data_IF_302704910182
#
_entry.id   IF_302704910182
#
_cell.length_a   1.000
_cell.length_b   1.000
_cell.length_c   1.000
_cell.angle_alpha   90.00
_cell.angle_beta   90.00
_cell.angle_gamma   90.00
#
_symmetry.space_group_name_H-M   'P 1'
#
loop_
_entity.id
_entity.type
_entity.pdbx_description
1 polymer ?
#
# COMPACT_ATOMS: atom_id res chain seq x y z
N UNK A 1 48.01 -11.95 21.01
CA UNK A 1 46.90 -11.68 19.84
C UNK A 1 45.70 -12.39 20.72
N UNK A 2 44.52 -11.80 21.33
CA UNK A 2 43.52 -12.27 21.81
C UNK A 2 42.51 -12.20 21.04
N UNK A 3 42.18 -13.49 20.02
CA UNK A 3 41.27 -13.49 19.08
C UNK A 3 39.96 -13.05 19.19
N UNK A 4 39.24 -12.11 18.73
CA UNK A 4 38.09 -11.48 19.34
C UNK A 4 37.03 -12.61 19.54
N UNK A 5 36.51 -12.88 20.70
CA UNK A 5 35.43 -13.78 21.04
C UNK A 5 34.33 -13.68 19.61
N UNK A 6 33.74 -12.61 19.68
CA UNK A 6 32.93 -12.25 18.93
C UNK A 6 33.07 -12.75 17.05
N UNK A 7 34.25 -13.14 16.79
CA UNK A 7 34.44 -13.52 15.30
C UNK A 7 33.78 -14.63 14.60
N UNK A 8 32.69 -15.44 15.55
CA UNK A 8 32.06 -16.48 15.17
C UNK A 8 30.59 -16.77 16.28
N UNK A 9 29.99 -16.88 16.11
CA UNK A 9 28.44 -17.12 16.60
C UNK A 9 28.70 -18.33 17.63
N UNK A 10 29.14 -19.54 17.60
CA UNK A 10 29.78 -20.48 18.13
C UNK A 10 30.80 -20.26 19.20
N UNK A 11 31.36 -19.09 19.20
CA UNK A 11 32.27 -18.85 20.13
C UNK A 11 31.58 -17.85 21.29
N UNK A 12 30.83 -16.99 20.76
CA UNK A 12 29.95 -16.60 21.82
C UNK A 12 29.72 -16.41 22.87
N UNK A 13 28.72 -18.03 22.50
CA UNK A 13 27.72 -18.42 22.98
C UNK A 13 27.88 -19.71 23.30
N UNK A 14 29.21 -20.41 23.82
CA UNK A 14 29.67 -22.03 23.44
C UNK A 14 29.75 -22.33 24.50
N UNK A 15 30.23 -21.87 25.42
CA UNK A 15 30.65 -21.95 26.92
C UNK A 15 29.49 -23.04 27.40
N UNK A 16 28.82 -23.64 27.10
CA UNK A 16 27.73 -24.31 28.03
C UNK A 16 27.88 -25.86 27.12
N UNK A 17 28.44 -25.43 25.56
CA UNK A 17 28.21 -26.13 24.50
C UNK A 17 29.34 -27.07 24.51
N UNK A 18 28.97 -28.52 24.16
CA UNK A 18 30.32 -29.52 24.09
C UNK A 18 30.75 -29.76 22.40
N UNK A 19 30.03 -29.72 21.71
CA UNK A 19 30.30 -29.23 20.40
C UNK A 19 29.81 -28.04 19.97
N UNK A 20 30.32 -27.50 18.49
CA UNK A 20 30.28 -26.62 17.98
C UNK A 20 29.23 -26.68 16.72
N UNK A 21 28.72 -25.70 16.94
CA UNK A 21 27.38 -25.83 15.65
C UNK A 21 27.68 -26.30 14.34
N UNK A 22 26.52 -26.54 13.70
CA UNK A 22 27.13 -27.45 12.06
C UNK A 22 26.24 -26.62 11.14
N UNK A 23 27.61 -26.91 10.04
CA UNK A 23 27.41 -25.57 8.90
C UNK A 23 25.99 -25.58 8.77
N UNK A 24 25.44 -26.32 8.59
CA UNK A 24 23.54 -26.53 8.34
C UNK A 24 22.94 -26.05 8.65
N UNK A 25 23.25 -25.83 10.55
CA UNK A 25 22.52 -25.21 11.05
C UNK A 25 22.67 -23.79 11.06
N UNK A 26 23.91 -23.15 10.90
CA UNK A 26 24.23 -21.97 10.73
C UNK A 26 23.46 -21.56 9.77
N UNK A 27 23.33 -21.70 8.70
CA UNK A 27 22.58 -22.01 7.23
C UNK A 27 21.23 -21.42 7.62
N UNK A 28 20.75 -22.73 8.48
CA UNK A 28 19.35 -22.73 8.63
C UNK A 28 18.96 -21.57 9.11
N UNK A 29 19.16 -21.00 10.16
CA UNK A 29 18.97 -20.16 11.42
C UNK A 29 19.72 -18.71 11.34
N UNK A 30 20.55 -18.32 10.74
CA UNK A 30 20.79 -17.41 9.94
C UNK A 30 19.69 -16.42 9.47
N UNK A 31 19.69 -14.76 9.44
CA UNK A 31 18.94 -14.17 8.95
C UNK A 31 19.47 -12.72 8.11
N UNK A 32 21.08 -12.75 8.52
CA UNK A 32 22.11 -11.94 8.01
C UNK A 32 21.61 -11.37 6.26
N UNK A 33 21.22 -12.39 5.42
CA UNK A 33 20.64 -12.16 4.10
C UNK A 33 19.72 -11.26 3.63
N UNK A 34 18.32 -11.45 4.98
CA UNK A 34 17.57 -10.51 4.74
C UNK A 34 17.46 -9.31 5.44
N UNK A 35 17.59 -9.58 6.79
CA UNK A 35 17.67 -8.21 8.12
C UNK A 35 18.45 -7.51 7.99
N UNK A 36 19.89 -7.61 6.90
CA UNK A 36 20.60 -6.35 6.83
C UNK A 36 20.22 -5.46 6.43
N UNK A 37 18.94 -5.27 5.83
CA UNK A 37 18.40 -3.71 5.60
C UNK A 37 17.60 -3.04 6.88
N UNK A 38 17.94 -3.84 8.02
CA UNK A 38 17.28 -2.94 9.45
C UNK A 38 18.72 -2.44 10.18
N UNK A 39 20.07 -1.91 9.19
CA UNK A 39 21.18 -2.01 9.53
C UNK A 39 21.49 -0.24 9.98
N UNK A 40 20.48 0.32 9.80
CA UNK A 40 20.18 1.72 9.93
C UNK A 40 19.22 1.99 11.31
N UNK A 41 18.19 1.30 11.45
CA UNK A 41 17.06 1.69 12.61
C UNK A 41 18.43 0.60 13.82
N UNK A 42 18.90 -0.50 13.19
CA UNK A 42 20.13 -0.88 14.41
C UNK A 42 20.90 0.06 15.24
N UNK A 43 21.86 0.91 14.18
CA UNK A 43 22.60 1.75 14.79
C UNK A 43 21.54 2.90 15.25
N UNK A 44 21.00 3.31 14.75
CA UNK A 44 20.01 4.74 15.16
C UNK A 44 19.72 4.16 16.84
N UNK A 45 18.95 2.56 17.13
CA UNK A 45 18.68 1.92 18.25
C UNK A 45 19.81 2.29 19.20
N UNK A 46 20.68 1.23 18.76
CA UNK A 46 22.38 1.61 19.44
C UNK A 46 22.82 2.85 20.04
N UNK A 47 23.10 3.68 19.36
CA UNK A 47 23.01 5.38 19.92
C UNK A 47 22.59 5.74 20.38
N UNK A 48 21.16 5.77 20.38
CA UNK A 48 20.12 6.12 21.89
C UNK A 48 19.68 5.47 22.66
N UNK A 49 20.89 4.04 22.53
CA UNK A 49 20.32 3.25 24.05
C UNK A 49 22.24 3.71 24.53
N UNK A 50 23.11 3.50 24.28
CA UNK A 50 24.37 3.88 24.71
C UNK A 50 24.04 5.37 24.85
N UNK A 51 23.54 6.31 24.29
CA UNK A 51 23.76 8.16 24.85
C UNK A 51 22.75 7.61 26.50
N UNK A 52 21.75 7.09 26.28
CA UNK A 52 20.79 6.97 27.53
C UNK A 52 21.36 6.18 28.68
N UNK A 53 22.20 5.02 28.52
CA UNK A 53 23.36 4.52 29.37
C UNK A 53 24.19 5.45 30.00
N UNK A 54 24.78 6.12 29.09
CA UNK A 54 25.83 7.29 29.54
C UNK A 54 25.54 8.21 30.47
N UNK A 55 23.79 8.53 30.35
CA UNK A 55 23.24 9.67 30.82
C UNK A 55 22.97 8.97 32.21
N UNK A 56 21.98 7.61 31.88
CA UNK A 56 21.92 6.84 33.71
C UNK A 56 23.38 6.83 34.48
N UNK A 57 24.59 7.16 34.13
CA UNK A 57 26.15 6.69 34.42
C UNK A 57 26.18 5.26 34.70
N UNK A 58 25.92 4.94 33.56
CA UNK A 58 26.19 3.46 33.18
C UNK A 58 27.28 2.96 32.63
N UNK A 59 27.31 3.85 31.44
CA UNK A 59 28.13 3.81 30.71
C UNK A 59 29.30 5.25 30.93
N UNK A 60 30.79 5.11 30.72
CA UNK A 60 31.44 6.47 30.98
C UNK A 60 31.14 6.89 29.66
N UNK A 61 31.60 8.18 29.83
CA UNK A 61 31.40 9.30 28.79
C UNK A 61 32.49 8.70 27.59
N UNK A 62 33.64 8.05 27.96
CA UNK A 62 34.89 7.41 27.41
C UNK A 62 34.49 6.57 26.29
N UNK A 63 33.51 5.61 27.09
CA UNK A 63 33.00 4.83 25.89
C UNK A 63 31.91 4.96 25.13
N UNK A 64 30.76 6.04 25.37
CA UNK A 64 30.06 6.27 25.01
C UNK A 64 30.64 6.89 23.67
N UNK A 65 31.18 8.05 23.33
CA UNK A 65 31.88 8.42 22.60
C UNK A 65 32.61 7.44 21.69
N UNK A 66 33.48 6.56 22.22
CA UNK A 66 34.27 5.58 20.84
C UNK A 66 32.99 4.80 20.17
N UNK A 67 31.68 4.10 21.16
CA UNK A 67 30.84 3.54 20.38
C UNK A 67 30.48 4.89 19.13
N UNK A 68 29.88 5.76 19.79
CA UNK A 68 29.00 6.78 18.47
C UNK A 68 30.40 6.92 17.46
N UNK A 69 31.82 6.86 17.33
CA UNK A 69 32.63 6.94 16.65
C UNK A 69 32.74 5.72 15.64
N UNK A 70 32.51 4.91 16.32
CA UNK A 70 32.34 3.23 15.84
C UNK A 70 31.03 2.95 15.48
N UNK A 71 29.92 3.06 15.84
CA UNK A 71 28.80 3.26 14.88
C UNK A 71 28.91 3.84 13.62
N UNK A 72 28.96 5.24 13.75
CA UNK A 72 29.52 6.14 12.59
C UNK A 72 30.06 5.70 11.24
N UNK A 73 31.54 5.02 11.56
CA UNK A 73 32.23 4.02 10.96
C UNK A 73 31.64 3.36 10.25
N UNK A 74 30.80 1.71 11.14
CA UNK A 74 30.00 0.65 10.70
C UNK A 74 29.17 1.60 9.73
N UNK A 75 28.50 2.11 9.76
CA UNK A 75 27.70 3.03 9.12
C UNK A 75 28.32 3.19 7.35
N UNK A 76 28.90 4.40 7.52
CA UNK A 76 29.74 4.48 6.39
C UNK A 76 30.25 3.46 5.48
N UNK A 77 30.87 2.01 6.33
CA UNK A 77 30.99 1.50 5.76
C UNK A 77 29.92 -0.01 4.83
N UNK A 78 29.05 0.43 5.47
CA UNK A 78 27.67 0.06 5.07
C UNK A 78 27.59 0.70 3.63
N UNK A 79 26.97 1.99 4.17
CA UNK A 79 26.39 2.78 3.07
C UNK A 79 28.04 2.50 1.77
N UNK A 80 28.96 2.33 2.47
CA UNK A 80 30.02 2.52 0.75
C UNK A 80 30.28 0.81 -0.08
N UNK A 81 29.46 -0.14 0.77
CA UNK A 81 29.38 -1.17 0.09
C UNK A 81 31.16 -2.49 0.75
N UNK A 82 31.62 -1.62 1.72
CA UNK A 82 32.98 -2.04 2.27
C UNK A 82 32.78 -2.87 3.02
N UNK A 83 31.25 -3.19 3.73
CA UNK A 83 31.17 -3.73 4.93
C UNK A 83 30.72 -5.34 4.62
N UNK A 84 31.93 -6.10 5.52
CA UNK A 84 31.70 -7.26 4.88
C UNK A 84 30.54 -8.30 5.91
N UNK A 85 29.46 -8.88 5.43
CA UNK A 85 28.60 -9.58 5.93
C UNK A 85 28.99 -10.74 6.46
N UNK A 86 28.89 -11.45 7.47
CA UNK A 86 29.22 -12.60 7.91
C UNK A 86 28.40 -14.10 8.30
N UNK A 87 27.81 -15.15 7.77
CA UNK A 87 26.93 -15.63 7.99
C UNK A 87 26.93 -16.34 9.24
N UNK A 88 28.26 -16.61 9.45
CA UNK A 88 28.90 -17.09 10.95
C UNK A 88 28.38 -16.00 12.29
N UNK A 89 28.03 -14.72 12.08
CA UNK A 89 27.57 -13.71 12.67
C UNK A 89 25.90 -13.82 12.90
N UNK A 90 24.86 -14.44 12.29
CA UNK A 90 23.31 -15.15 12.01
C UNK A 90 22.78 -13.76 11.45
N UNK A 91 22.65 -12.71 12.25
CA UNK A 91 22.19 -11.70 11.93
C UNK A 91 22.72 -10.21 11.88
N UNK A 92 21.92 -9.27 11.39
CA UNK A 92 22.44 -7.41 11.29
C UNK A 92 23.13 -7.30 12.72
N UNK A 93 22.26 -7.75 13.84
CA UNK A 93 22.80 -6.97 14.93
C UNK A 93 24.26 -7.59 15.42
N UNK A 94 24.60 -9.12 15.31
CA UNK A 94 25.80 -9.43 15.48
C UNK A 94 26.93 -8.71 14.40
N UNK A 95 26.60 -8.89 13.74
CA UNK A 95 27.51 -8.01 12.37
C UNK A 95 28.24 -6.87 12.95
N UNK A 96 27.33 -5.48 13.08
CA UNK A 96 27.55 -4.60 13.37
C UNK A 96 27.93 -5.11 14.87
N UNK A 97 27.55 -5.42 15.85
CA UNK A 97 28.51 -5.69 17.10
C UNK A 97 30.08 -5.90 17.04
N UNK A 98 30.23 -7.02 16.18
CA UNK A 98 31.32 -7.32 16.00
C UNK A 98 32.20 -6.65 15.41
N UNK A 99 31.99 -6.03 14.58
CA UNK A 99 32.76 -5.13 13.64
C UNK A 99 32.92 -3.38 14.68
N UNK A 100 31.97 -3.33 15.40
CA UNK A 100 32.18 -2.33 16.45
C UNK A 100 33.47 -2.87 17.58
N UNK A 101 33.02 -4.13 17.96
CA UNK A 101 33.95 -3.84 18.75
C UNK A 101 35.62 -4.30 18.50
N UNK A 102 35.60 -4.88 17.47
CA UNK A 102 36.81 -4.91 16.25
C UNK A 102 37.48 -3.02 16.18
N UNK A 103 36.58 -2.16 16.09
CA UNK A 103 37.40 -0.96 15.91
C UNK A 103 37.27 0.18 17.35
N UNK A 104 36.63 -0.62 18.41
CA UNK A 104 36.76 0.18 20.12
C UNK A 104 36.63 -0.64 21.02
N UNK A 105 37.16 -1.83 20.83
CA UNK A 105 37.50 -2.59 22.08
C UNK A 105 36.06 -2.90 22.87
N UNK A 106 36.31 -3.04 24.46
CA UNK A 106 35.81 -3.50 25.04
C UNK A 106 34.36 -2.02 25.42
N UNK A 107 34.55 -1.24 24.90
CA UNK A 107 33.69 -0.47 24.43
C UNK A 107 32.53 -0.64 23.96
N UNK A 108 32.74 -1.21 22.69
CA UNK A 108 32.05 -2.04 22.06
C UNK A 108 30.54 -3.08 22.57
N UNK A 109 31.68 -4.23 23.49
CA UNK A 109 31.52 -4.90 24.36
C UNK A 109 30.32 -4.34 25.26
N UNK A 110 30.63 -3.44 25.88
CA UNK A 110 29.18 -2.73 26.88
C UNK A 110 28.42 -2.19 26.41
N UNK A 111 28.04 -1.78 25.15
CA UNK A 111 26.97 -1.56 24.34
C UNK A 111 25.53 -2.18 24.65
N UNK A 112 25.54 -3.66 24.94
CA UNK A 112 24.58 -4.54 25.11
C UNK A 112 24.07 -4.52 26.29
N UNK A 113 24.90 -3.74 27.55
CA UNK A 113 24.26 -3.56 28.55
C UNK A 113 23.00 -2.80 28.92
N UNK A 114 22.16 -3.95 29.64
CA UNK A 114 20.57 -3.54 29.75
C UNK A 114 19.74 -4.22 28.88
N UNK A 115 20.47 -4.77 27.73
CA UNK A 115 19.88 -4.49 26.36
C UNK A 115 19.65 -6.82 25.82
N UNK A 116 18.40 -7.03 25.45
CA UNK A 116 18.07 -8.30 24.79
C UNK A 116 18.35 -8.17 22.97
N UNK A 117 19.20 -9.39 22.80
CA UNK A 117 18.61 -9.16 21.25
C UNK A 117 16.97 -9.03 20.76
N UNK A 118 15.64 -9.43 21.94
CA UNK A 118 14.47 -9.51 21.66
C UNK A 118 13.67 -8.04 21.44
N UNK A 119 13.87 -7.18 22.64
CA UNK A 119 13.91 -6.10 22.43
C UNK A 119 14.75 -5.28 21.22
N UNK A 120 15.64 -5.10 20.93
CA UNK A 120 17.05 -4.28 19.73
C UNK A 120 15.97 -4.94 19.16
N UNK A 121 15.48 -5.90 18.31
CA UNK A 121 15.13 -6.67 17.21
C UNK A 121 13.65 -6.19 17.02
N UNK A 122 12.72 -6.18 17.83
CA UNK A 122 11.24 -5.47 17.76
C UNK A 122 11.39 -3.76 17.76
N UNK A 123 12.54 -3.08 17.99
CA UNK A 123 12.82 -2.21 18.13
C UNK A 123 12.80 -1.56 16.60
N UNK A 124 13.99 -1.96 16.10
CA UNK A 124 14.80 -2.14 14.39
C UNK A 124 13.62 -2.29 13.38
N UNK A 125 12.43 -3.35 13.68
CA UNK A 125 11.63 -3.57 12.73
C UNK A 125 10.40 -2.84 12.99
N UNK A 126 10.09 -2.13 14.03
CA UNK A 126 9.04 -0.76 14.03
C UNK A 126 10.02 0.16 13.67
N UNK A 127 11.12 0.75 13.62
CA UNK A 127 11.56 2.06 13.45
C UNK A 127 12.09 1.68 11.96
N UNK A 128 12.07 1.09 11.36
CA UNK A 128 11.87 0.93 9.68
C UNK A 128 10.85 0.86 9.27
N UNK A 129 9.23 -0.19 9.80
CA UNK A 129 8.30 0.10 9.47
C UNK A 129 7.70 1.57 9.59
N UNK A 130 7.83 2.06 10.50
CA UNK A 130 7.21 3.16 10.83
C UNK A 130 7.91 4.45 9.15
N UNK A 131 8.89 4.08 8.65
CA UNK A 131 10.31 4.97 7.90
C UNK A 131 9.18 4.72 6.21
N UNK A 132 9.05 3.22 6.62
CA UNK A 132 8.38 2.31 5.25
C UNK A 132 6.98 3.29 4.87
N UNK A 133 6.69 3.54 5.91
CA UNK A 133 5.13 4.15 6.36
C UNK A 133 4.55 5.14 5.54
N UNK A 134 5.67 5.76 5.73
CA UNK A 134 6.02 7.46 5.61
C UNK A 134 6.19 7.41 4.30
N UNK A 135 7.09 6.65 3.81
CA UNK A 135 7.29 6.37 2.30
C UNK A 135 6.61 5.90 1.50
N UNK A 136 5.64 5.18 1.86
CA UNK A 136 4.40 4.56 1.33
C UNK A 136 3.03 5.34 1.02
N UNK A 137 3.08 6.22 2.41
CA UNK A 137 2.13 7.59 2.22
C UNK A 137 2.08 8.45 1.12
N UNK A 138 3.28 8.65 1.17
CA UNK A 138 3.88 9.97 0.00
C UNK A 138 3.86 9.17 -1.43
N UNK A 139 3.97 7.99 -1.65
CA UNK A 139 3.41 7.34 -2.55
C UNK A 139 2.24 6.83 -3.37
N UNK A 140 1.49 6.71 -2.06
CA UNK A 140 -0.50 6.69 -2.01
C UNK A 140 -0.50 8.47 -2.30
N UNK A 141 -0.25 9.25 -2.13
CA UNK A 141 -0.64 10.74 -2.48
C UNK A 141 -0.11 10.86 -3.96
N UNK A 142 0.75 10.62 -4.16
CA UNK A 142 1.70 10.82 -5.30
C UNK A 142 0.78 10.34 -6.75
N UNK A 143 -0.03 8.73 -6.62
CA UNK A 143 -0.44 7.98 -7.24
C UNK A 143 -2.25 9.34 -7.56
N UNK A 144 -2.79 9.11 -6.34
CA UNK A 144 -4.04 10.13 -6.06
C UNK A 144 -3.68 10.94 -6.80
N UNK A 145 -2.83 11.88 -6.75
CA UNK A 145 -2.80 13.27 -7.23
C UNK A 145 -2.63 12.89 -8.77
N UNK A 146 -1.47 11.54 -9.39
CA UNK A 146 -1.64 11.30 -10.97
C UNK A 146 -3.10 10.78 -11.14
N UNK A 147 -4.32 10.08 -10.80
CA UNK A 147 -5.59 10.29 -10.94
C UNK A 147 -6.22 11.19 -10.85
N UNK A 148 -6.22 11.96 -10.11
CA UNK A 148 -6.54 13.44 -10.23
C UNK A 148 -6.39 14.36 -11.21
N UNK A 149 -5.24 14.75 -11.69
CA UNK A 149 -4.71 15.03 -13.19
C UNK A 149 -5.37 14.25 -14.30
N UNK A 150 -5.48 13.35 -14.45
CA UNK A 150 -6.16 12.10 -15.74
C UNK A 150 -7.88 12.94 -15.80
N UNK A 151 -8.24 12.22 -14.09
CA UNK A 151 -9.97 13.05 -14.01
C UNK A 151 -10.31 14.78 -14.59
N UNK A 152 -9.61 15.43 -13.99
CA UNK A 152 -9.36 16.83 -14.73
C UNK A 152 -9.19 17.07 -15.65
N UNK A 153 -8.46 16.49 -16.76
CA UNK A 153 -8.51 16.59 -18.22
C UNK A 153 -9.91 15.84 -19.06
N UNK A 154 -10.51 15.06 -18.16
CA UNK A 154 -11.40 14.32 -18.69
C UNK A 154 -12.83 14.69 -17.56
N UNK A 155 -13.37 15.49 -17.36
CA UNK A 155 -14.64 15.21 -16.32
C UNK A 155 -15.72 15.61 -17.43
N UNK A 156 -15.33 16.06 -18.21
CA UNK A 156 -16.42 15.95 -20.00
C UNK A 156 -16.63 14.92 -20.42
N UNK A 157 -15.43 13.48 -20.25
CA UNK A 157 -15.62 12.34 -21.12
C UNK A 157 -16.71 11.44 -20.80
N UNK A 158 -17.81 10.88 -21.32
CA UNK A 158 -18.35 10.53 -21.43
C UNK A 158 -18.38 9.20 -21.19
N UNK A 159 -18.44 8.17 -20.47
CA UNK A 159 -17.94 6.59 -20.17
C UNK A 159 -19.30 5.57 -19.79
N UNK A 160 -19.58 4.66 -20.63
CA UNK A 160 -20.66 4.13 -20.09
C UNK A 160 -20.13 3.11 -18.91
N UNK A 161 -20.92 3.46 -17.90
CA UNK A 161 -20.96 2.83 -16.11
C UNK A 161 -22.00 1.77 -16.53
N UNK A 162 -21.17 0.09 -15.65
CA UNK A 162 -21.38 -0.46 -16.26
C UNK A 162 -21.87 -1.47 -15.08
N UNK A 163 -22.89 -2.16 -14.44
CA UNK A 163 -23.43 -3.06 -13.29
C UNK A 163 -23.02 -4.33 -14.09
N UNK A 164 -22.63 -5.65 -13.81
CA UNK A 164 -22.72 -6.80 -14.36
C UNK A 164 -21.83 -6.43 -15.51
N UNK A 165 -21.04 -5.71 -15.87
CA UNK A 165 -20.53 -5.81 -16.97
C UNK A 165 -21.38 -5.63 -18.07
N UNK A 166 -23.01 -4.98 -18.02
CA UNK A 166 -23.94 -4.61 -19.07
C UNK A 166 -24.10 -3.07 -18.66
N UNK A 167 -24.12 -2.46 -19.73
CA UNK A 167 -24.36 -1.09 -20.10
C UNK A 167 -25.46 -0.64 -19.11
N UNK A 168 -25.11 0.24 -18.24
CA UNK A 168 -26.22 0.62 -17.58
C UNK A 168 -26.33 1.94 -17.69
N UNK A 169 -25.54 3.23 -17.08
CA UNK A 169 -26.21 4.38 -16.97
C UNK A 169 -24.72 5.43 -17.17
N UNK A 170 -25.02 6.37 -18.00
CA UNK A 170 -23.60 7.06 -18.43
C UNK A 170 -23.32 7.69 -17.32
N UNK A 171 -21.52 7.46 -17.10
CA UNK A 171 -20.71 8.61 -16.23
C UNK A 171 -20.04 9.26 -16.41
N UNK A 172 -19.11 10.41 -16.09
CA UNK A 172 -17.92 10.39 -16.85
C UNK A 172 -16.67 9.48 -16.29
N UNK A 173 -15.60 9.71 -16.92
CA UNK A 173 -14.37 8.78 -16.84
C UNK A 173 -13.87 9.82 -15.66
N UNK A 174 -13.77 10.99 -15.78
CA UNK A 174 -13.30 11.64 -14.72
C UNK A 174 -13.97 11.68 -12.97
N UNK A 175 -15.35 11.35 -13.21
CA UNK A 175 -16.07 9.99 -12.63
C UNK A 175 -15.22 9.16 -11.62
N UNK A 176 -15.52 7.84 -12.84
CA UNK A 176 -15.17 7.14 -12.39
C UNK A 176 -13.83 7.27 -11.80
N UNK A 177 -12.25 7.69 -12.27
CA UNK A 177 -10.97 7.38 -11.70
C UNK A 177 -11.41 7.99 -10.16
N UNK A 178 -11.98 8.75 -9.64
CA UNK A 178 -12.32 9.55 -8.22
C UNK A 178 -12.94 8.43 -7.64
N UNK A 179 -13.61 7.58 -7.77
CA UNK A 179 -13.67 6.49 -7.02
C UNK A 179 -12.87 5.87 -6.69
N UNK A 180 -11.53 5.76 -7.66
CA UNK A 180 -10.45 4.85 -6.88
C UNK A 180 -9.28 5.92 -5.75
N UNK A 181 -9.65 7.17 -6.46
CA UNK A 181 -9.14 8.28 -5.62
C UNK A 181 -9.43 8.22 -4.02
N UNK A 182 -10.95 7.90 -3.83
CA UNK A 182 -11.26 7.63 -2.67
C UNK A 182 -10.78 6.34 -2.06
N UNK A 183 -11.05 5.49 -2.68
CA UNK A 183 -10.26 3.60 -2.35
C UNK A 183 -8.78 4.25 -1.55
N UNK A 184 -7.85 4.68 -2.48
CA UNK A 184 -6.37 4.98 -1.80
C UNK A 184 -6.15 6.33 -1.11
N UNK A 185 -7.94 7.06 -1.07
CA UNK A 185 -7.69 7.79 0.91
C UNK A 185 -8.05 7.25 1.81
N UNK A 186 -8.70 6.03 1.39
CA UNK A 186 -9.11 5.67 2.93
C UNK A 186 -7.75 4.62 3.15
N UNK A 187 -6.80 4.20 2.12
CA UNK A 187 -5.66 3.06 2.57
C UNK A 187 -4.82 4.00 3.32
N UNK A 188 -4.91 5.47 2.79
CA UNK A 188 -3.82 6.66 3.31
C UNK A 188 -4.08 6.89 4.93
N UNK A 189 -5.34 7.05 5.29
CA UNK A 189 -6.00 7.36 6.35
C UNK A 189 -5.75 5.72 7.11
N UNK A 190 -5.86 4.75 6.92
CA UNK A 190 -5.35 3.49 7.57
C UNK A 190 -4.00 3.64 7.85
N UNK A 191 -3.06 3.63 7.01
CA UNK A 191 -2.22 3.81 7.32
C UNK A 191 -1.57 4.96 8.45
N UNK A 192 -1.91 5.93 8.11
CA UNK A 192 -1.84 7.25 9.35
C UNK A 192 -2.23 6.87 10.58
N UNK A 193 -3.12 6.20 10.79
CA UNK A 193 -4.04 5.19 12.13
C UNK A 193 -3.14 3.95 12.62
N UNK A 194 -2.32 3.42 11.68
CA UNK A 194 -1.62 2.03 12.24
C UNK A 194 -0.21 2.82 12.55
N UNK A 195 0.39 3.68 12.37
CA UNK A 195 1.43 4.53 12.18
C UNK A 195 1.17 4.77 13.80
N UNK A 196 0.67 5.07 14.22
CA UNK A 196 0.57 5.05 15.89
C UNK A 196 1.08 4.10 16.70
N UNK A 197 0.43 3.35 16.38
CA UNK A 197 0.41 1.64 16.87
C UNK A 197 1.88 1.20 16.51
N UNK A 198 2.35 1.29 15.53
CA UNK A 198 3.50 0.83 15.00
C UNK A 198 4.81 1.51 16.10
N UNK A 199 4.74 3.04 16.17
CA UNK A 199 5.74 4.63 17.01
C UNK A 199 5.14 4.20 18.51
N UNK A 200 5.70 2.73 18.80
CA UNK A 200 5.78 2.43 20.43
C UNK A 200 7.30 1.92 20.77
N UNK A 201 8.12 2.13 22.07
CA UNK A 201 8.91 1.66 22.19
C UNK A 201 9.45 0.17 22.72
N UNK A 202 9.92 -0.69 22.13
CA UNK A 202 10.03 -1.89 22.92
C UNK A 202 11.17 -1.94 23.38
N UNK A 203 12.38 -1.00 23.22
CA UNK A 203 13.60 -1.06 24.25
C UNK A 203 13.89 -0.80 25.40
N UNK A 204 14.38 -1.33 26.22
CA UNK A 204 14.43 -1.87 27.34
C UNK A 204 13.55 -2.22 28.11
N UNK A 205 13.09 -3.52 27.25
CA UNK A 205 12.25 -4.55 27.67
C UNK A 205 12.97 -5.70 28.14
N UNK A 206 14.40 -5.34 27.57
CA UNK A 206 15.46 -6.31 27.82
C UNK A 206 14.77 -7.71 27.03
N UNK A 207 14.72 -9.16 27.85
CA UNK A 207 14.54 -10.56 27.46
C UNK A 207 12.91 -10.58 27.24
N UNK A 208 12.80 -10.31 28.25
CA UNK A 208 11.19 -10.35 28.49
C UNK A 208 10.16 -9.50 29.73
N UNK A 209 11.35 -9.51 31.08
CA UNK A 209 10.98 -9.16 32.33
C UNK A 209 11.69 -8.32 32.56
N UNK A 210 11.94 -6.74 31.64
CA UNK A 210 12.58 -5.60 31.91
C UNK A 210 14.02 -5.85 32.34
N UNK A 211 14.63 -5.40 32.90
CA UNK A 211 16.29 -5.25 33.70
C UNK A 211 16.46 -4.86 34.94
N UNK A 212 17.96 -4.99 35.75
CA UNK A 212 17.35 -4.32 36.66
C UNK A 212 18.40 -2.64 37.08
N UNK A 213 18.54 -2.65 35.49
CA UNK A 213 19.21 -1.48 35.39
C UNK A 213 18.03 0.07 35.43
N UNK A 214 18.87 0.77 36.01
CA UNK A 214 17.48 2.14 35.92
C UNK A 214 18.05 2.72 34.39
N UNK A 215 17.31 2.10 33.50
CA UNK A 215 17.13 2.81 32.55
C UNK A 215 16.53 3.98 32.08
N UNK A 216 16.00 4.94 31.69
CA UNK A 216 15.33 5.70 31.31
C UNK A 216 15.08 5.70 29.82
N UNK A 217 13.94 4.79 29.64
CA UNK A 217 13.00 4.47 28.20
C UNK A 217 12.70 5.51 27.90
N UNK A 218 11.76 6.33 28.38
CA UNK A 218 11.51 7.66 27.71
C UNK A 218 12.18 8.45 26.83
N UNK A 219 13.61 8.78 27.76
CA UNK A 219 14.61 9.59 26.39
C UNK A 219 14.91 8.41 25.27
N UNK A 220 15.24 7.38 25.37
CA UNK A 220 15.37 6.78 24.07
C UNK A 220 13.99 6.87 23.08
N UNK A 221 13.19 6.83 23.62
CA UNK A 221 11.63 7.04 22.99
C UNK A 221 11.52 8.32 21.82
N UNK A 222 11.80 9.64 23.21
CA UNK A 222 11.97 10.68 22.44
C UNK A 222 13.26 11.03 21.28
N UNK A 223 14.56 10.39 22.15
CA UNK A 223 15.59 10.78 20.88
C UNK A 223 15.50 9.66 19.56
N UNK A 224 14.67 8.63 19.33
CA UNK A 224 13.92 8.21 18.42
C UNK A 224 12.95 8.09 17.69
N UNK A 225 12.58 9.29 18.71
CA UNK A 225 10.68 9.93 18.15
C UNK A 225 9.29 8.99 17.84
N UNK A 226 9.92 8.10 18.93
CA UNK A 226 8.72 7.50 19.32
C UNK A 226 7.40 7.79 19.94
N UNK A 227 6.17 7.93 19.84
CA UNK A 227 5.35 8.34 20.48
C UNK A 227 5.50 8.01 22.13
N UNK A 228 5.72 6.84 22.44
CA UNK A 228 5.28 6.45 23.62
C UNK A 228 6.25 5.29 23.94
N UNK A 229 6.27 4.28 25.11
CA UNK A 229 7.25 3.35 25.70
C UNK A 229 5.87 1.91 25.66
N UNK A 230 6.41 0.98 25.05
CA UNK A 230 5.63 -0.40 25.26
C UNK A 230 5.60 -0.59 27.00
N UNK A 231 4.37 -0.61 27.44
CA UNK A 231 4.00 -0.64 28.93
C UNK A 231 4.32 -1.73 29.51
N UNK A 232 4.37 -3.09 28.57
CA UNK A 232 4.49 -4.12 29.80
C UNK A 232 5.75 -4.72 28.99
N UNK A 233 6.62 -5.46 29.42
CA UNK A 233 8.19 -5.86 28.44
C UNK A 233 8.43 -6.94 27.92
N UNK A 234 6.92 -7.67 28.66
CA UNK A 234 6.68 -9.12 27.95
C UNK A 234 6.07 -9.27 26.65
N UNK A 235 4.92 -8.17 26.72
CA UNK A 235 4.00 -8.04 25.58
C UNK A 235 5.28 -7.53 24.39
N UNK A 236 6.15 -6.37 24.69
CA UNK A 236 6.86 -5.42 24.00
C UNK A 236 7.99 -6.23 23.17
N UNK A 237 8.18 -7.74 23.49
CA UNK A 237 9.21 -8.47 23.01
C UNK A 237 8.38 -9.46 21.94
N UNK A 238 7.22 -9.89 22.37
CA UNK A 238 6.40 -10.73 21.39
C UNK A 238 5.40 -9.86 20.76
N UNK A 239 4.76 -9.21 20.48
CA UNK A 239 4.02 -8.24 19.85
C UNK A 239 4.61 -8.44 18.23
N UNK A 240 3.50 -8.71 17.89
CA UNK A 240 3.44 -8.28 16.22
C UNK A 240 2.77 -8.38 15.64
N UNK A 241 1.37 -7.50 16.11
CA UNK A 241 -0.32 -7.15 15.60
C UNK A 241 0.43 -5.67 14.59
N UNK A 242 1.61 -5.33 14.48
CA UNK A 242 1.60 -3.65 14.29
C UNK A 242 2.14 -4.35 12.11
N UNK A 243 2.77 -5.70 12.87
CA UNK A 243 3.25 -6.37 11.27
C UNK A 243 2.15 -6.89 10.61
N UNK A 244 1.14 -7.55 11.02
CA UNK A 244 0.10 -8.12 11.15
C UNK A 244 -1.08 -6.97 10.44
N UNK A 245 -1.58 -5.80 11.04
CA UNK A 245 -2.09 -4.65 10.65
C UNK A 245 -1.86 -4.06 9.58
N UNK A 246 -0.21 -3.83 9.08
CA UNK A 246 0.44 -3.20 8.28
C UNK A 246 0.25 -4.62 7.11
N UNK A 247 0.20 -5.17 7.44
CA UNK A 247 0.26 -6.33 5.83
C UNK A 247 -1.13 -6.45 5.80
N UNK A 248 -2.17 -6.19 6.25
CA UNK A 248 -3.79 -6.68 6.11
C UNK A 248 -4.08 -4.94 5.23
N UNK A 249 -3.69 -3.67 5.77
CA UNK A 249 -3.60 -2.59 5.13
C UNK A 249 -3.06 -2.35 4.00
N UNK A 250 -2.12 -2.81 3.81
CA UNK A 250 -1.36 -3.19 2.50
C UNK A 250 -2.25 -4.48 1.29
N UNK A 251 -2.39 -5.00 1.68
CA UNK A 251 -3.17 -6.53 1.62
C UNK A 251 -4.78 -5.30 0.72
N UNK A 252 -5.53 -4.86 1.46
CA UNK A 252 -6.61 -4.08 1.02
C UNK A 252 -6.11 -2.86 0.25
N UNK A 253 -5.09 -2.09 0.03
CA UNK A 253 -4.65 -1.80 -0.77
C UNK A 253 -4.06 -2.29 -2.39
N UNK A 254 -3.79 -3.05 -2.08
CA UNK A 254 -3.40 -4.14 -3.20
C UNK A 254 -4.53 -4.84 -3.89
N UNK A 255 -6.11 -4.81 -3.25
CA UNK A 255 -7.16 -4.97 -3.38
C UNK A 255 -7.62 -4.11 -4.15
N UNK A 256 -7.34 -3.19 -3.89
CA UNK A 256 -7.90 -1.37 -4.90
C UNK A 256 -7.63 -1.16 -5.65
N UNK A 257 -5.61 -1.57 -5.96
CA UNK A 257 -4.94 -1.45 -7.10
C UNK A 257 -5.10 -2.82 -8.17
N UNK A 258 -5.96 -3.86 -7.40
CA UNK A 258 -6.24 -5.08 -8.50
C UNK A 258 -7.52 -4.55 -9.45
N UNK A 259 -8.32 -3.99 -8.66
CA UNK A 259 -9.32 -3.50 -9.56
C UNK A 259 -9.66 -2.23 -10.33
N UNK A 260 -8.52 -1.49 -10.21
CA UNK A 260 -7.88 -0.99 -11.13
C UNK A 260 -7.47 -1.59 -12.00
N UNK A 261 -6.50 -2.32 -12.00
CA UNK A 261 -5.63 -3.02 -12.76
C UNK A 261 -6.26 -3.60 -14.25
N UNK A 262 -8.22 -4.56 -13.29
CA UNK A 262 -9.21 -4.86 -14.21
C UNK A 262 -9.56 -4.33 -15.11
N UNK A 263 -9.56 -3.00 -14.81
CA UNK A 263 -10.35 -2.23 -15.58
C UNK A 263 -9.73 -1.50 -16.56
N UNK A 264 -8.17 -1.62 -15.82
CA UNK A 264 -7.35 -0.80 -17.30
C UNK A 264 -6.89 -2.10 -18.62
N UNK A 265 -7.10 -3.24 -18.00
CA UNK A 265 -6.96 -4.43 -18.74
C UNK A 265 -7.78 -4.36 -19.95
N UNK A 266 -9.40 -4.04 -18.93
CA UNK A 266 -10.35 -4.69 -20.14
C UNK A 266 -10.82 -3.35 -21.17
N UNK A 267 -10.67 -2.12 -20.19
CA UNK A 267 -10.48 -0.86 -21.42
C UNK A 267 -9.19 -1.00 -22.41
N UNK A 268 -8.27 -1.24 -22.16
CA UNK A 268 -7.33 -1.06 -23.56
C UNK A 268 -7.76 -2.79 -24.21
N UNK A 269 -8.24 -3.58 -24.01
CA UNK A 269 -8.14 -4.79 -24.76
C UNK A 269 -9.16 -4.04 -25.89
N UNK A 270 -8.59 -4.89 -27.37
CA UNK A 270 -9.35 -4.71 -28.40
C UNK A 270 -11.08 -4.73 -28.43
N UNK A 271 -11.38 -5.27 -27.73
CA UNK A 271 -13.16 -5.28 -27.52
C UNK A 271 -14.11 -3.80 -26.66
N UNK A 272 -12.94 -3.84 -25.67
CA UNK A 272 -13.29 -2.12 -25.51
C UNK A 272 -13.08 -0.95 -26.06
N UNK A 273 -11.86 -1.00 -26.08
CA UNK A 273 -10.79 -0.10 -27.07
C UNK A 273 -11.28 1.85 -26.35
N UNK A 274 -11.21 1.70 -25.15
CA UNK A 274 -11.42 3.08 -24.22
C UNK A 274 -10.12 3.91 -24.06
N UNK A 275 -9.28 3.11 -23.62
CA UNK A 275 -7.39 3.57 -23.49
C UNK A 275 -6.79 3.36 -23.60
N UNK A 276 -5.33 3.96 -24.10
CA UNK A 276 -4.23 2.89 -24.77
C UNK A 276 -3.40 3.67 -23.36
N UNK A 277 -2.37 2.78 -22.80
CA UNK A 277 -1.35 2.71 -22.09
C UNK A 277 -0.14 3.09 -22.70
N UNK A 278 0.83 4.13 -22.51
CA UNK A 278 2.04 4.28 -22.92
C UNK A 278 2.83 2.81 -23.13
N UNK A 279 3.80 3.00 -24.19
CA UNK A 279 4.56 2.04 -24.95
C UNK A 279 5.56 1.79 -23.53
N UNK A 280 5.85 2.62 -23.32
CA UNK A 280 6.86 2.47 -21.99
C UNK A 280 6.46 1.39 -20.56
N UNK A 281 5.01 0.94 -20.32
CA UNK A 281 4.75 0.41 -19.44
C UNK A 281 3.73 -1.17 -20.23
N UNK A 282 4.02 -1.32 -21.06
CA UNK A 282 3.53 -2.85 -22.47
C UNK A 282 4.77 -3.18 -22.57
N UNK A 283 4.44 -4.50 -23.10
CA UNK A 283 5.05 -5.14 -24.05
C UNK A 283 4.24 -5.55 -25.23
N UNK A 284 5.49 -5.83 -26.11
CA UNK A 284 4.90 -6.44 -27.46
C UNK A 284 5.09 -8.56 -27.47
N UNK A 285 4.93 -9.03 -28.03
CA UNK A 285 4.60 -10.66 -28.92
C UNK A 285 5.82 -10.65 -29.04
N UNK A 286 6.54 -11.92 -29.45
CA UNK A 286 7.69 -12.42 -29.77
C UNK A 286 7.13 -13.13 -31.49
N UNK A 287 6.20 -13.64 -31.08
CA UNK A 287 5.38 -13.85 -32.35
C UNK A 287 4.37 -13.30 -33.47
N UNK A 288 3.63 -12.15 -32.29
CA UNK A 288 2.73 -11.48 -32.82
C UNK A 288 3.05 -9.82 -33.18
N UNK A 289 3.39 -9.56 -33.92
CA UNK A 289 3.76 -7.89 -34.66
C UNK A 289 2.98 -6.95 -33.97
N UNK A 290 1.93 -6.92 -34.37
CA UNK A 290 0.52 -6.15 -33.85
C UNK A 290 0.09 -6.11 -32.60
N UNK A 291 0.63 -7.06 -31.54
CA UNK A 291 -0.18 -7.38 -29.95
C UNK A 291 0.84 -6.35 -29.60
N UNK A 292 0.06 -5.67 -28.34
CA UNK A 292 0.53 -4.48 -27.33
C UNK A 292 -0.19 -5.37 -25.85
N UNK A 293 0.64 -5.86 -24.91
CA UNK A 293 0.10 -6.32 -23.48
C UNK A 293 0.38 -5.39 -22.68
N UNK A 294 -0.70 -5.11 -21.59
CA UNK A 294 -1.10 -4.28 -20.12
C UNK A 294 -0.25 -4.98 -19.54
N UNK A 295 0.93 -5.21 -19.32
CA UNK A 295 1.88 -5.89 -18.59
C UNK A 295 2.18 -5.40 -17.12
N UNK A 296 1.54 -4.27 -16.64
CA UNK A 296 1.60 -3.59 -15.35
C UNK A 296 0.37 -3.96 -15.01
N UNK A 297 -0.47 -3.16 -15.02
CA UNK A 297 -1.78 -3.82 -14.54
C UNK A 297 -2.27 -5.37 -14.56
N UNK A 298 -1.86 -6.05 -15.55
CA UNK A 298 -2.11 -7.92 -15.28
C UNK A 298 -1.24 -8.12 -14.30
N UNK A 299 0.34 -7.83 -13.92
CA UNK A 299 1.15 -7.85 -12.75
C UNK A 299 0.81 -7.56 -11.54
N UNK A 300 0.76 -6.42 -11.51
CA UNK A 300 -0.28 -5.92 -10.29
C UNK A 300 -1.16 -6.73 -9.97
N UNK A 301 -2.25 -6.99 -10.13
CA UNK A 301 -3.63 -7.78 -10.36
C UNK A 301 -2.83 -9.24 -9.75
N UNK A 302 -1.67 -9.84 -10.39
CA UNK A 302 -1.44 -10.99 -9.54
C UNK A 302 -0.60 -10.75 -8.52
N UNK A 303 0.45 -10.00 -8.12
CA UNK A 303 0.74 -9.45 -7.23
C UNK A 303 0.28 -9.62 -5.97
N UNK A 304 -1.21 -8.69 -5.49
CA UNK A 304 -2.16 -8.79 -4.39
C UNK A 304 -2.54 -10.01 -4.24
N UNK A 305 -2.35 -11.29 -4.80
CA UNK A 305 -2.21 -12.16 -4.08
C UNK A 305 -1.30 -12.90 -3.29
N UNK A 306 0.23 -12.28 -3.71
CA UNK A 306 1.04 -12.56 -2.81
C UNK A 306 0.90 -11.78 -1.60
N UNK A 307 0.58 -10.66 -1.54
CA UNK A 307 0.63 -9.84 -0.44
C UNK A 307 -0.45 -10.28 0.20
N UNK A 308 -1.58 -10.96 0.23
CA UNK A 308 -2.10 -11.92 0.80
C UNK A 308 -1.99 -12.82 1.27
N UNK A 309 -0.90 -13.51 0.27
CA UNK A 309 -0.46 -14.42 1.26
C UNK A 309 0.22 -14.43 1.96
N UNK A 310 1.08 -13.22 2.15
CA UNK A 310 2.13 -12.52 3.65
C UNK A 310 1.49 -12.65 4.54
N UNK A 311 -0.08 -11.87 4.79
CA UNK A 311 -1.23 -11.65 5.65
C UNK A 311 -1.56 -12.99 5.81
N UNK A 312 -1.87 -13.78 5.26
CA UNK A 312 -1.56 -15.25 6.12
C UNK A 312 -1.10 -16.02 6.80
N UNK A 313 0.57 -15.94 6.23
CA UNK A 313 1.74 -15.82 6.74
C UNK A 313 1.91 -15.53 8.05
N UNK A 314 1.84 -14.36 8.34
CA UNK A 314 1.89 -13.61 9.93
C UNK A 314 0.96 -13.91 10.84
N UNK A 315 -0.49 -14.25 10.30
CA UNK A 315 -1.34 -14.63 11.24
C UNK A 315 -1.18 -16.19 11.56
N UNK A 316 -0.97 -16.56 11.10
CA UNK A 316 -0.35 -18.36 10.98
C UNK A 316 0.69 -18.42 12.20
N UNK A 317 1.66 -17.47 11.67
CA UNK A 317 3.20 -17.28 12.71
C UNK A 317 2.78 -17.65 14.04
N UNK A 318 2.03 -16.46 14.08
CA UNK A 318 1.33 -15.48 15.94
C UNK A 318 0.60 -16.47 16.33
N UNK A 319 -0.25 -17.10 15.91
CA UNK A 319 -1.37 -18.17 16.04
C UNK A 319 -0.35 -19.36 16.89
N UNK A 320 -1.30 -19.70 18.50
CA UNK A 320 -0.40 -20.59 19.09
C UNK A 320 0.97 -20.15 19.44
N UNK A 321 1.06 -19.42 19.43
CA UNK A 321 2.79 -19.29 19.98
C UNK A 321 2.55 -18.53 21.77
N UNK A 322 3.29 -18.99 22.16
CA UNK A 322 3.14 -18.44 23.67
C UNK A 322 4.04 -17.49 23.97
N UNK A 323 4.21 -16.64 24.89
CA UNK A 323 4.31 -14.84 25.05
C UNK A 323 6.12 -15.09 24.95
N UNK A 324 6.71 -13.77 24.71
CA UNK A 324 7.69 -13.30 24.41
C UNK A 324 8.62 -14.14 23.35
N UNK A 325 9.55 -14.64 22.89
CA UNK A 325 10.35 -14.78 21.90
C UNK A 325 10.47 -16.10 21.91
N UNK A 326 10.13 -16.63 20.44
CA UNK A 326 10.48 -18.05 19.51
C UNK A 326 11.16 -17.88 18.46
N UNK A 327 11.81 -18.60 18.57
CA UNK A 327 12.85 -18.05 16.66
C UNK A 327 11.68 -18.78 15.57
N UNK A 328 10.45 -18.49 15.86
CA UNK A 328 9.09 -18.64 14.58
C UNK A 328 9.55 -16.66 14.01
N UNK A 329 9.61 -16.26 15.40
CA UNK A 329 9.40 -14.56 14.93
C UNK A 329 10.42 -13.98 14.09
N UNK A 330 11.37 -15.38 14.06
CA UNK A 330 12.44 -14.67 12.49
C UNK A 330 11.97 -14.78 11.33
N UNK A 331 10.53 -15.52 11.08
CA UNK A 331 9.91 -15.49 9.71
C UNK A 331 8.85 -14.37 9.92
N UNK A 332 8.77 -13.36 10.42
CA UNK A 332 7.99 -12.27 10.10
C UNK A 332 8.49 -11.10 9.71
N UNK A 333 9.25 -11.33 8.58
CA UNK A 333 10.50 -10.25 8.19
C UNK A 333 10.44 -10.20 6.81
N UNK A 334 11.08 -11.28 6.23
CA UNK A 334 10.36 -11.70 5.17
C UNK A 334 9.44 -11.58 4.56
N UNK A 335 8.42 -12.01 4.87
CA UNK A 335 6.96 -11.45 4.76
C UNK A 335 6.40 -10.09 4.44
N UNK A 336 6.54 -9.06 5.75
CA UNK A 336 6.85 -8.11 6.05
C UNK A 336 7.69 -7.18 4.75
N UNK A 337 9.16 -7.67 4.94
CA UNK A 337 9.55 -7.07 3.53
C UNK A 337 9.11 -7.02 2.44
N UNK A 338 9.02 -8.45 2.32
CA UNK A 338 8.37 -8.09 0.74
C UNK A 338 7.30 -7.78 0.29
N UNK A 339 6.10 -7.73 1.32
CA UNK A 339 5.04 -6.75 1.33
C UNK A 339 5.03 -5.06 0.76
N UNK A 340 5.93 -4.71 1.60
CA UNK A 340 6.58 -3.32 1.50
C UNK A 340 7.25 -3.00 0.48
N UNK A 341 8.48 -3.90 -0.37
CA UNK A 341 8.60 -3.67 -1.55
C UNK A 341 7.82 -4.00 -2.11
N UNK A 342 6.90 -4.92 -2.78
CA UNK A 342 5.77 -5.08 -3.56
C UNK A 342 4.51 -3.55 -3.62
N UNK A 343 4.45 -3.38 -2.52
CA UNK A 343 3.38 -1.93 -2.42
C UNK A 343 4.16 -0.98 -3.00
N UNK A 344 5.38 -0.82 -2.56
CA UNK A 344 6.05 0.57 -2.83
C UNK A 344 6.26 0.75 -4.31
N UNK A 345 6.59 -0.29 -5.02
CA UNK A 345 7.27 -0.32 -6.79
C UNK A 345 5.28 -0.23 -7.24
N UNK A 346 4.54 -0.87 -6.83
CA UNK A 346 3.06 -1.34 -7.43
C UNK A 346 3.02 0.61 -7.33
N UNK A 347 3.09 0.92 -6.36
CA UNK A 347 2.56 2.15 -6.03
C UNK A 347 3.03 3.22 -6.73
N UNK A 348 4.69 3.27 -7.24
CA UNK A 348 5.16 4.13 -8.04
C UNK A 348 5.29 3.83 -9.31
N UNK A 349 5.33 2.88 -9.82
CA UNK A 349 4.35 2.39 -11.52
C UNK A 349 3.15 2.55 -11.72
N UNK A 350 1.86 2.88 -11.07
CA UNK A 350 0.97 3.19 -10.73
C UNK A 350 0.65 4.44 -11.25
N UNK A 351 1.50 5.38 -10.10
CA UNK A 351 1.12 7.13 -10.68
C UNK A 351 1.97 7.89 -11.69
N UNK A 352 2.86 6.98 -12.27
CA UNK A 352 3.52 6.95 -13.53
C UNK A 352 2.90 6.46 -14.75
N UNK A 353 2.27 5.10 -14.85
CA UNK A 353 1.78 4.87 -16.00
C UNK A 353 0.20 5.74 -15.94
N UNK A 354 -0.25 5.98 -15.22
CA UNK A 354 -1.98 6.97 -14.97
C UNK A 354 -1.57 8.19 -16.05
N UNK A 355 -0.48 8.72 -15.76
CA UNK A 355 -0.18 9.60 -16.63
C UNK A 355 -0.29 9.78 -17.98
N UNK A 356 0.30 8.11 -18.11
CA UNK A 356 0.50 7.98 -19.54
C UNK A 356 -0.35 6.82 -19.94
N UNK A 357 -1.56 7.31 -19.71
CA UNK A 357 -2.86 7.00 -20.32
C UNK A 357 -3.60 8.04 -21.01
N UNK A 358 -4.20 7.31 -22.51
CA UNK A 358 -4.48 7.84 -23.64
C UNK A 358 -6.17 7.79 -23.16
N UNK A 359 -7.12 8.63 -23.20
CA UNK A 359 -8.69 8.38 -23.55
C UNK A 359 -8.72 8.41 -24.97
N UNK A 360 -10.34 7.51 -24.77
CA UNK A 360 -10.15 7.04 -26.52
C UNK A 360 -12.06 7.66 -26.19
N UNK A 361 -12.15 8.70 -26.77
CA UNK A 361 -13.93 9.35 -25.74
C UNK A 361 -14.80 8.85 -26.70
N UNK A 362 -14.64 9.27 -28.02
CA UNK A 362 -15.24 8.22 -29.25
C UNK A 362 -16.12 6.51 -28.88
N UNK A 363 -14.61 5.90 -28.79
CA UNK A 363 -15.41 4.66 -28.59
C UNK A 363 -15.62 4.43 -26.85
N UNK A 364 -15.62 5.02 -26.34
CA UNK A 364 -16.54 5.34 -25.06
C UNK A 364 -17.84 5.74 -25.37
N UNK A 365 -18.24 6.73 -25.56
CA UNK A 365 -19.96 7.12 -26.15
C UNK A 365 -20.11 6.35 -27.21
N UNK A 366 -19.79 5.68 -28.17
CA UNK A 366 -19.97 5.20 -29.02
C UNK A 366 -20.69 3.80 -27.91
N UNK A 367 -20.06 2.95 -27.09
CA UNK A 367 -20.36 2.05 -26.42
C UNK A 367 -21.57 2.24 -25.32
N UNK A 368 -21.76 3.63 -24.95
CA UNK A 368 -22.36 3.69 -24.33
C UNK A 368 -24.22 4.05 -24.88
N UNK A 369 -23.95 4.84 -25.88
CA UNK A 369 -25.15 4.42 -27.16
C UNK A 369 -25.85 2.83 -27.08
N UNK A 370 -25.00 1.81 -27.34
CA UNK A 370 -25.41 0.75 -27.55
C UNK A 370 -26.35 0.04 -25.88
N UNK A 371 -26.58 0.37 -24.90
CA UNK A 371 -26.89 0.05 -23.89
C UNK A 371 -28.53 0.68 -23.80
N UNK A 372 -28.66 1.25 -24.33
CA UNK A 372 -29.93 2.09 -24.42
C UNK A 372 -29.81 2.93 -22.72
N UNK A 373 -28.28 3.70 -22.36
CA UNK A 373 -28.28 3.60 -21.09
C UNK A 373 -29.24 5.12 -20.70
N UNK A 374 -29.82 5.67 -21.46
CA UNK A 374 -31.04 7.01 -21.03
C UNK A 374 -32.19 6.21 -20.63
N UNK A 375 -32.44 5.21 -20.68
CA UNK A 375 -34.04 4.93 -20.32
C UNK A 375 -34.66 4.84 -19.14
N UNK A 376 -33.30 5.21 -17.83
CA UNK A 376 -33.83 5.36 -16.75
C UNK A 376 -33.85 6.52 -16.76
N UNK A 377 -33.52 7.74 -17.44
CA UNK A 377 -34.05 9.16 -17.32
C UNK A 377 -35.50 9.14 -18.64
N UNK A 378 -35.79 8.78 -19.31
CA UNK A 378 -37.05 8.83 -19.86
C UNK A 378 -38.33 8.57 -19.02
N UNK A 379 -38.01 7.01 -17.90
CA UNK A 379 -39.04 6.90 -16.65
C UNK A 379 -38.73 8.30 -15.63
N UNK A 380 -37.53 8.62 -15.19
CA UNK A 380 -37.92 9.49 -14.37
C UNK A 380 -38.62 10.98 -15.30
N UNK A 381 -38.55 11.25 -16.09
CA UNK A 381 -39.24 12.13 -17.05
C UNK A 381 -40.49 12.21 -17.05
N UNK A 382 -40.81 11.07 -17.36
CA UNK A 382 -42.46 10.44 -17.03
C UNK A 382 -43.34 11.01 -15.54
N UNK A 383 -42.14 10.38 -14.68
CA UNK A 383 -42.27 10.68 -13.38
C UNK A 383 -42.69 12.23 -12.54
N UNK A 384 -41.53 13.21 -13.21
CA UNK A 384 -41.44 14.62 -13.45
C UNK A 384 -43.42 14.91 -13.93
N UNK A 385 -43.57 14.39 -14.68
CA UNK A 385 -44.85 14.87 -15.60
C UNK A 385 -46.23 13.92 -14.80
N UNK A 386 -46.07 13.02 -13.44
CA UNK A 386 -47.13 12.59 -12.74
C UNK A 386 -47.25 11.61 -13.13
N UNK A 387 -46.70 10.73 -13.51
CA UNK A 387 -47.03 9.11 -13.89
C UNK A 387 -46.18 8.25 -12.38
N UNK A 388 -46.52 7.50 -11.88
CA UNK A 388 -46.34 7.01 -10.93
C UNK A 388 -44.69 5.64 -11.82
N UNK A 389 -43.99 5.58 -10.65
CA UNK A 389 -42.66 5.32 -11.25
C UNK A 389 -42.40 3.78 -11.97
N UNK A 390 -43.64 3.00 -10.90
CA UNK A 390 -43.97 1.53 -11.64
C UNK A 390 -44.59 1.85 -13.62
N UNK A 391 -45.29 2.22 -13.46
CA UNK A 391 -45.95 2.80 -14.90
C UNK A 391 -44.83 3.52 -15.48
N UNK A 392 -44.29 4.65 -15.32
CA UNK A 392 -43.44 4.81 -16.20
C UNK A 392 -42.11 3.61 -16.24
N UNK A 393 -41.81 2.92 -15.55
CA UNK A 393 -40.65 1.91 -16.02
C UNK A 393 -41.54 1.20 -17.03
N UNK A 394 -42.82 0.41 -16.95
CA UNK A 394 -43.23 -0.69 -18.00
C UNK A 394 -43.69 0.43 -19.87
N UNK A 395 -44.11 1.91 -19.44
CA UNK A 395 -43.87 2.55 -20.63
C UNK A 395 -42.67 2.73 -21.79
N UNK A 396 -41.04 2.64 -20.39
CA UNK A 396 -40.41 2.33 -20.98
C UNK A 396 -39.40 1.66 -21.62
N UNK A 397 -39.98 0.39 -21.10
CA UNK A 397 -39.79 -0.86 -21.33
C UNK A 397 -40.28 -0.92 -22.72
N UNK A 398 -41.57 -0.74 -22.87
CA UNK A 398 -42.28 -0.82 -24.32
C UNK A 398 -41.24 -0.34 -25.79
N UNK A 399 -41.31 1.18 -25.29
CA UNK A 399 -40.14 2.14 -25.88
C UNK A 399 -39.17 1.38 -26.24
N UNK A 400 -38.26 0.90 -25.25
CA UNK A 400 -36.71 0.07 -25.41
C UNK A 400 -37.06 -1.36 -26.30
N UNK A 401 -38.38 -1.79 -26.54
CA UNK A 401 -38.37 -3.29 -26.96
C UNK A 401 -38.77 -2.30 -28.04
N UNK A 402 -39.53 -1.61 -28.90
CA UNK A 402 -39.58 -0.98 -29.72
C UNK A 402 -38.43 -0.30 -30.56
N UNK A 403 -37.03 0.40 -29.96
CA UNK A 403 -36.36 0.99 -30.33
C UNK A 403 -35.35 -0.43 -30.80
N UNK A 404 -35.42 -1.56 -30.25
CA UNK A 404 -34.62 -3.23 -30.38
C UNK A 404 -35.07 -3.48 -31.43
N UNK A 405 -36.58 -3.26 -31.88
CA UNK A 405 -37.00 -4.33 -32.99
C UNK A 405 -36.75 -2.99 -34.40
N UNK A 406 -36.31 -2.18 -33.91
CA UNK A 406 -36.19 -1.13 -34.99
C UNK A 406 -34.58 -0.67 -35.46
N UNK A 407 -33.57 -1.55 -34.27
CA UNK A 407 -32.23 -1.08 -34.33
C UNK A 407 -31.82 0.10 -34.25
N UNK A 408 -32.68 1.26 -33.64
CA UNK A 408 -32.21 2.86 -33.18
C UNK A 408 -32.42 2.99 -31.82
N UNK A 409 -31.44 3.78 -31.33
CA UNK A 409 -31.76 4.57 -30.09
C UNK A 409 -32.70 4.77 -29.57
N UNK A 410 -33.53 4.99 -28.30
CA UNK A 410 -34.45 5.96 -27.71
C UNK A 410 -34.33 7.02 -28.70
N UNK A 411 -33.18 8.07 -28.35
CA UNK A 411 -33.37 9.28 -29.06
C UNK A 411 -33.51 9.55 -29.92
N UNK A 412 -33.73 8.58 -30.79
CA UNK A 412 -34.10 8.32 -32.44
C UNK A 412 -35.79 7.99 -33.30
N UNK A 413 -36.23 7.21 -32.22
CA UNK A 413 -37.50 7.01 -32.33
C UNK A 413 -38.40 8.56 -32.32
N UNK A 414 -39.51 8.23 -33.32
CA UNK A 414 -39.82 10.19 -33.35
C UNK A 414 -40.98 10.08 -32.58
N UNK A 415 -41.12 11.38 -32.29
CA UNK A 415 -42.09 12.20 -31.26
C UNK A 415 -43.52 10.88 -31.28
N UNK A 416 -43.63 11.21 -31.87
CA UNK A 416 -44.92 10.69 -32.61
C UNK A 416 -45.24 8.97 -31.54
N UNK A 417 -43.92 8.07 -32.32
CA UNK A 417 -44.12 7.13 -31.51
C UNK A 417 -43.85 7.25 -29.87
N UNK A 418 -43.24 7.72 -29.45
CA UNK A 418 -43.03 8.02 -28.60
C UNK A 418 -44.45 8.96 -27.55
N UNK A 419 -45.01 9.53 -28.20
CA UNK A 419 -46.50 9.83 -27.17
C UNK A 419 -47.50 8.63 -27.91
N UNK A 420 -47.10 7.68 -28.53
CA UNK A 420 -47.68 6.74 -28.70
C UNK A 420 -47.56 5.38 -27.82
N UNK A 421 -46.72 5.75 -26.77
CA UNK A 421 -46.28 4.73 -25.00
C UNK A 421 -47.22 5.73 -24.05
N UNK A 422 -47.20 7.14 -23.94
CA UNK A 422 -47.86 7.77 -23.14
C UNK A 422 -47.84 9.34 -24.17
N UNK A 423 -48.82 9.93 -23.87
CA UNK A 423 -49.69 11.01 -24.61
C UNK A 423 -48.89 12.59 -23.88
N UNK A 424 -48.49 12.33 -22.46
CA UNK A 424 -47.32 13.80 -22.10
C UNK A 424 -46.30 13.62 -22.36
N UNK A 425 -45.67 13.19 -23.54
CA UNK A 425 -44.21 13.17 -24.26
C UNK A 425 -44.42 14.26 -24.97
N UNK A 426 -43.89 15.25 -24.61
CA UNK A 426 -43.84 16.81 -25.61
C UNK A 426 -42.03 16.47 -26.32
N UNK A 427 -41.57 17.47 -27.06
CA UNK A 427 -40.39 17.42 -27.86
C UNK A 427 -39.52 17.78 -26.94
N UNK A 428 -39.70 17.82 -25.37
CA UNK A 428 -38.33 18.35 -24.37
C UNK A 428 -37.62 17.23 -24.26
N UNK A 429 -38.38 15.97 -24.25
CA UNK A 429 -37.80 14.66 -24.12
C UNK A 429 -36.43 14.68 -24.88
N UNK A 430 -35.88 15.21 -25.82
CA UNK A 430 -34.99 14.61 -26.63
C UNK A 430 -33.84 15.25 -25.91
N UNK A 431 -33.67 16.73 -25.21
CA UNK A 431 -32.83 16.75 -24.28
C UNK A 431 -32.33 16.09 -23.29
N UNK A 432 -33.62 15.30 -22.85
CA UNK A 432 -33.09 14.11 -21.71
C UNK A 432 -32.69 12.69 -21.61
N UNK A 433 -33.15 12.44 -23.28
CA UNK A 433 -32.45 11.39 -23.85
C UNK A 433 -31.36 11.21 -24.66
N UNK A 434 -30.10 12.48 -24.61
CA UNK A 434 -28.72 12.14 -24.58
C UNK A 434 -27.90 12.09 -23.88
N UNK A 435 -27.20 11.20 -23.94
CA UNK A 435 -25.59 11.13 -23.08
C UNK A 435 -25.61 12.18 -22.05
N UNK A 436 -25.46 13.33 -22.90
CA UNK A 436 -25.34 14.04 -22.19
C UNK A 436 -26.06 15.15 -21.81
N UNK A 437 -27.19 15.19 -21.32
CA UNK A 437 -28.27 15.11 -20.84
C UNK A 437 -28.19 14.59 -19.67
N UNK A 438 -28.58 13.17 -20.19
CA UNK A 438 -28.79 12.31 -18.43
C UNK A 438 -27.10 12.39 -17.38
N UNK A 439 -26.08 12.49 -18.16
CA UNK A 439 -25.01 13.15 -17.58
C UNK A 439 -24.95 14.09 -16.39
N UNK A 440 -25.64 15.13 -17.22
CA UNK A 440 -25.72 16.94 -16.54
C UNK A 440 -26.90 17.02 -15.51
N UNK A 441 -27.87 15.81 -15.35
CA UNK A 441 -29.09 15.63 -14.61
C UNK A 441 -28.61 15.23 -13.30
N UNK A 442 -27.37 14.52 -13.19
CA UNK A 442 -27.31 13.62 -11.78
C UNK A 442 -26.02 14.99 -11.41
N UNK A 443 -26.71 15.85 -10.57
CA UNK A 443 -26.61 16.85 -10.13
C UNK A 443 -26.21 16.88 -8.53
N UNK A 444 -26.56 15.53 -7.71
CA UNK A 444 -26.58 15.40 -6.32
C UNK A 444 -25.21 15.13 -5.71
N UNK A 445 -24.83 15.77 -4.46
CA UNK A 445 -23.56 15.49 -3.52
C UNK A 445 -22.99 14.14 -4.14
N UNK A 446 -21.71 13.82 -5.05
CA UNK A 446 -21.57 12.48 -5.55
C UNK A 446 -21.62 11.96 -6.55
N UNK A 447 -22.57 12.39 -7.44
CA UNK A 447 -22.76 12.35 -8.64
C UNK A 447 -22.18 12.32 -9.55
N UNK A 448 -22.51 12.23 -11.08
CA UNK A 448 -21.77 12.53 -11.85
C UNK A 448 -21.81 13.80 -13.17
N UNK A 449 -22.22 14.03 -12.60
CA UNK A 449 -22.57 15.90 -13.10
C UNK A 449 -21.29 16.62 -13.35
N UNK A 450 -20.73 17.03 -14.21
CA UNK A 450 -19.47 17.19 -14.62
C UNK A 450 -18.97 18.92 -13.79
N UNK A 451 -20.11 19.49 -12.94
CA UNK A 451 -19.74 20.45 -11.98
C UNK A 451 -19.59 19.55 -10.12
N UNK A 452 -20.55 18.64 -9.83
CA UNK A 452 -19.73 17.52 -9.20
C UNK A 452 -18.68 17.29 -8.96
N UNK A 453 -18.38 16.46 -10.57
CA UNK A 453 -16.79 15.66 -10.60
C UNK A 453 -15.95 17.16 -10.24
N UNK A 454 -16.35 18.38 -10.46
CA UNK A 454 -14.86 19.30 -10.54
C UNK A 454 -14.90 19.83 -9.24
N UNK A 455 -16.17 19.70 -8.29
CA UNK A 455 -16.14 19.91 -7.12
C UNK A 455 -15.43 18.92 -6.19
N UNK A 456 -15.43 17.52 -6.75
CA UNK A 456 -15.00 16.53 -6.16
C UNK A 456 -13.27 16.69 -6.36
N UNK A 457 -12.78 17.04 -7.52
CA UNK A 457 -11.24 17.14 -8.08
C UNK A 457 -10.67 18.15 -6.78
N UNK A 458 -11.51 19.52 -6.54
CA UNK A 458 -11.08 20.52 -5.57
C UNK A 458 -10.57 20.57 -4.57
N UNK A 459 -11.59 19.05 -3.96
CA UNK A 459 -11.71 18.40 -2.36
C UNK A 459 -10.34 17.74 -2.06
N UNK A 460 -10.34 16.91 -3.29
CA UNK A 460 -9.55 16.28 -3.31
C UNK A 460 -7.91 16.97 -3.60
N UNK A 461 -7.93 17.94 -4.25
CA UNK A 461 -6.71 18.75 -4.56
C UNK A 461 -6.09 19.95 -3.12
N UNK A 462 -7.75 19.66 -2.21
CA UNK A 462 -7.29 21.01 -1.61
C UNK A 462 -6.87 19.74 -0.17
N UNK A 463 -6.97 18.05 0.23
CA UNK A 463 -6.66 17.50 0.86
C UNK A 463 -5.12 17.09 0.76
N UNK A 464 -4.66 16.72 -0.80
CA UNK A 464 -3.51 16.46 -1.40
C UNK A 464 -2.08 17.34 -1.52
N UNK A 465 -2.88 18.70 -1.26
CA UNK A 465 -1.66 19.99 -0.99
C UNK A 465 -0.51 19.92 -0.28
#
# INVERSE_FOLDING_TARGET
MSSNQLDKKSQAWSALFSEPMSELVKRYTASVDFDRRLWRADIAGSLAHAEMLAAQGILSREDYAAIERGLAQVGKEIESGSFEWKLDLEDVHLNIEARLTQLVGDAGKRLHTGRSRNDQVATDVRLWLRDEIDQIGALLAALQRALVDVAEKNVDVILPGFTHLQVAQPVSFGHHLLAYVEMFSRDAQRLRELRARVNQLPLGAAALAGTSYPLDRERVARTLGFEGVCQNSLDAVSDRDFAIEFTAAAALCMVHVSRLSEELVLWMSQSFGFIDIADRFCTGSSIMPQKKNPDVPELARGKSGRVVGHLMSLITLMKGQPLAYNKDNQEDKEPLFDTVDTLKDTLRIFAEMAQGITVKPEAMERAATRGYATATDLADYLVKKGLAFRDAHEVVAHAVKTAISQGVDLAQLPLSALQGFHPGIGEDVYSVLTLRGSLEARKVLGGTAPEQVRAQIARHRARLA
#
